data_IF_662194687442
#
_entry.id   IF_662194687442
#
_cell.length_a   1.000
_cell.length_b   1.000
_cell.length_c   1.000
_cell.angle_alpha   90.00
_cell.angle_beta   90.00
_cell.angle_gamma   90.00
#
_symmetry.space_group_name_H-M   'P 1'
#
loop_
_entity.id
_entity.type
_entity.pdbx_description
1 polymer ?
#
# COMPACT_ATOMS: atom_id res chain seq x y z
N UNK A 1 -21.27 -40.58 -26.33
CA UNK A 1 -20.26 -39.70 -25.20
C UNK A 1 -20.38 -37.94 -25.21
N UNK A 2 -21.59 -37.51 -24.62
CA UNK A 2 -21.26 -35.80 -24.81
C UNK A 2 -20.51 -35.19 -24.52
N UNK A 3 -19.64 -34.67 -24.70
CA UNK A 3 -18.31 -34.38 -23.87
C UNK A 3 -18.78 -32.69 -23.10
N UNK A 4 -19.85 -32.49 -22.06
CA UNK A 4 -19.41 -31.33 -21.81
C UNK A 4 -18.32 -30.18 -21.98
N UNK A 5 -18.14 -29.44 -22.67
CA UNK A 5 -16.69 -28.27 -22.33
C UNK A 5 -17.35 -27.57 -21.43
N UNK A 6 -16.68 -27.51 -20.27
CA UNK A 6 -16.61 -26.62 -18.78
C UNK A 6 -16.78 -25.17 -19.43
N UNK A 7 -16.81 -23.95 -19.49
CA UNK A 7 -16.14 -23.01 -19.60
C UNK A 7 -14.84 -22.38 -19.31
N UNK A 8 -14.20 -22.17 -20.10
CA UNK A 8 -13.03 -21.94 -19.03
C UNK A 8 -12.97 -20.45 -18.43
N UNK A 9 -13.36 -20.57 -17.28
CA UNK A 9 -13.42 -19.26 -16.36
C UNK A 9 -11.87 -18.57 -16.52
N UNK A 10 -11.13 -18.11 -17.31
CA UNK A 10 -9.95 -17.41 -17.63
C UNK A 10 -10.20 -15.94 -16.87
N UNK A 11 -10.03 -15.92 -15.46
CA UNK A 11 -9.91 -14.73 -14.71
C UNK A 11 -8.19 -14.53 -14.86
N UNK A 12 -7.77 -14.34 -15.98
CA UNK A 12 -7.07 -14.11 -16.15
C UNK A 12 -6.16 -12.94 -15.15
N UNK A 13 -4.78 -12.97 -14.47
CA UNK A 13 -4.90 -12.41 -13.47
C UNK A 13 -4.48 -10.85 -14.23
N UNK A 14 -5.01 -9.74 -13.11
CA UNK A 14 -5.49 -8.38 -13.37
C UNK A 14 -3.65 -7.95 -14.17
N UNK A 15 -3.76 -7.70 -15.19
CA UNK A 15 -2.54 -7.18 -15.89
C UNK A 15 -2.71 -5.17 -15.78
N UNK A 16 -1.78 -4.37 -16.03
CA UNK A 16 -1.79 -3.64 -15.74
C UNK A 16 -0.43 -2.89 -16.78
N UNK A 17 -0.78 -1.35 -17.50
CA UNK A 17 0.84 -0.97 -18.63
C UNK A 17 1.47 -0.82 -17.39
N UNK A 18 2.52 -0.52 -17.99
CA UNK A 18 3.47 -0.37 -17.19
C UNK A 18 3.85 1.52 -17.43
N UNK A 19 4.09 1.94 -16.60
CA UNK A 19 4.02 3.68 -16.36
C UNK A 19 5.12 3.90 -17.37
N UNK A 20 6.19 3.07 -17.55
CA UNK A 20 8.11 3.72 -17.87
C UNK A 20 7.49 3.03 -19.31
N UNK A 21 7.65 1.85 -20.03
CA UNK A 21 7.46 1.28 -21.07
C UNK A 21 6.36 1.23 -21.97
N UNK A 22 5.22 0.74 -20.70
CA UNK A 22 3.67 0.84 -21.58
C UNK A 22 3.52 -0.58 -22.14
N UNK A 23 4.27 -2.26 -21.13
CA UNK A 23 4.05 -3.31 -22.17
C UNK A 23 3.10 -3.43 -20.03
N UNK A 24 2.72 -4.53 -20.82
CA UNK A 24 1.80 -5.34 -20.03
C UNK A 24 2.39 -5.67 -18.87
N UNK A 25 2.09 -5.40 -17.66
CA UNK A 25 2.96 -6.64 -16.08
C UNK A 25 1.44 -6.73 -14.94
N UNK A 26 1.76 -8.01 -14.45
CA UNK A 26 0.58 -8.57 -13.56
C UNK A 26 0.58 -6.94 -12.38
N UNK A 27 -0.59 -6.88 -12.13
CA UNK A 27 -1.25 -5.72 -11.26
C UNK A 27 -0.28 -6.16 -9.23
N UNK A 28 -0.05 -7.14 -9.43
CA UNK A 28 0.82 -8.24 -8.38
C UNK A 28 2.73 -8.07 -8.29
N UNK A 29 3.17 -7.42 -9.59
CA UNK A 29 4.43 -7.53 -9.60
C UNK A 29 4.49 -6.25 -9.47
N UNK A 30 5.82 -6.02 -8.46
CA UNK A 30 6.68 -4.45 -7.53
C UNK A 30 7.19 -4.42 -8.86
N UNK A 31 7.96 -4.82 -9.71
CA UNK A 31 8.89 -4.42 -10.18
C UNK A 31 8.40 -5.27 -11.93
N UNK A 32 8.47 -4.10 -13.04
CA UNK A 32 8.30 -4.51 -14.55
C UNK A 32 9.30 -5.67 -14.88
N UNK A 33 9.03 -6.84 -15.37
CA UNK A 33 9.45 -7.79 -15.83
C UNK A 33 10.36 -7.27 -17.48
N UNK A 34 10.11 -6.28 -18.29
CA UNK A 34 10.31 -5.86 -19.76
C UNK A 34 11.20 -4.89 -19.22
N UNK A 35 10.97 -3.59 -18.52
CA UNK A 35 12.23 -2.92 -18.59
C UNK A 35 12.95 -2.26 -17.26
N UNK A 36 12.70 -3.36 -15.99
CA UNK A 36 13.52 -3.35 -14.92
C UNK A 36 12.88 -2.00 -13.88
N UNK A 37 11.62 -1.04 -14.01
CA UNK A 37 10.86 -0.25 -13.45
C UNK A 37 10.43 -0.46 -12.35
N UNK A 38 10.59 0.46 -11.55
CA UNK A 38 9.69 -0.48 -9.92
C UNK A 38 8.71 0.04 -9.81
N UNK A 39 7.38 -0.30 -10.10
CA UNK A 39 5.79 0.30 -9.62
C UNK A 39 5.60 0.79 -8.64
N UNK A 40 6.04 2.51 -8.97
CA UNK A 40 5.65 3.14 -7.62
C UNK A 40 4.48 2.47 -6.77
N UNK A 41 4.69 1.53 -5.95
CA UNK A 41 3.02 1.31 -5.59
C UNK A 41 3.57 0.21 -4.24
N UNK A 42 4.51 0.25 -3.25
CA UNK A 42 3.45 -0.17 -2.04
C UNK A 42 4.33 1.07 -1.04
N UNK A 43 3.59 1.47 -0.50
CA UNK A 43 4.09 1.79 1.53
C UNK A 43 4.32 2.98 1.69
N UNK A 44 4.92 4.19 1.46
CA UNK A 44 5.18 5.19 1.66
C UNK A 44 4.44 6.39 0.72
N UNK A 45 3.42 6.37 0.93
CA UNK A 45 2.45 7.51 0.79
C UNK A 45 3.04 7.71 2.66
N UNK A 46 3.11 8.77 2.93
CA UNK A 46 3.01 8.86 4.74
C UNK A 46 1.68 9.48 4.39
N UNK A 47 0.83 7.98 5.31
CA UNK A 47 -0.57 7.95 5.63
C UNK A 47 -0.69 9.67 6.19
N UNK A 48 -0.87 10.37 5.74
CA UNK A 48 -0.91 11.97 6.22
C UNK A 48 -1.32 12.09 8.01
N UNK A 49 -0.74 11.59 8.40
CA UNK A 49 -1.22 11.10 9.89
C UNK A 49 -1.37 12.20 10.76
N UNK A 50 -3.07 11.64 10.75
CA UNK A 50 -4.08 13.08 10.74
C UNK A 50 -3.16 14.04 11.89
N UNK A 51 -3.38 14.72 11.73
CA UNK A 51 -2.92 15.96 13.02
C UNK A 51 -3.34 15.85 14.35
N UNK A 52 -4.25 15.66 14.08
CA UNK A 52 -4.89 14.86 15.76
C UNK A 52 -4.03 13.96 16.53
N UNK A 53 -3.21 12.84 15.79
CA UNK A 53 -2.10 11.92 16.73
C UNK A 53 -1.51 12.67 17.15
N UNK A 54 -0.72 13.87 16.09
CA UNK A 54 0.42 14.32 16.88
C UNK A 54 -0.06 15.25 18.06
N UNK A 55 -1.10 16.16 17.84
CA UNK A 55 -1.61 16.56 18.90
C UNK A 55 -1.67 15.97 20.59
N UNK A 56 -2.60 14.74 19.92
CA UNK A 56 -2.79 13.84 21.45
C UNK A 56 -1.83 13.18 21.99
N UNK A 57 -0.60 12.88 20.78
CA UNK A 57 0.68 12.43 21.74
C UNK A 57 1.40 13.69 22.08
N UNK A 58 1.63 14.65 22.27
CA UNK A 58 1.92 16.18 22.74
C UNK A 58 1.33 16.84 24.02
N UNK A 59 -0.01 15.91 24.06
CA UNK A 59 -1.18 16.07 25.00
C UNK A 59 -0.74 15.28 26.14
N UNK A 60 -0.86 13.87 25.73
CA UNK A 60 0.35 13.23 26.76
C UNK A 60 0.84 13.61 27.58
N UNK A 61 2.48 13.80 26.62
CA UNK A 61 3.38 13.58 27.04
C UNK A 61 3.63 15.19 27.78
N UNK A 62 3.17 16.31 27.81
CA UNK A 62 2.81 17.09 28.57
C UNK A 62 2.27 17.15 29.77
N UNK A 63 0.92 16.19 29.48
CA UNK A 63 0.38 16.02 31.18
C UNK A 63 1.28 14.84 32.16
N UNK A 64 2.23 14.14 31.33
CA UNK A 64 2.70 13.42 31.98
C UNK A 64 3.99 14.14 32.58
N UNK A 65 4.69 14.95 31.80
CA UNK A 65 6.00 15.62 32.39
C UNK A 65 5.44 16.64 33.21
N UNK A 66 4.29 17.07 33.11
CA UNK A 66 3.73 18.01 34.48
C UNK A 66 3.34 17.47 35.57
N UNK A 67 2.87 16.04 35.21
CA UNK A 67 2.45 15.55 36.78
C UNK A 67 3.53 14.83 37.40
N UNK A 68 4.60 14.67 36.77
CA UNK A 68 6.33 14.15 37.05
C UNK A 68 6.97 14.95 38.11
N UNK A 69 6.37 16.17 37.02
CA UNK A 69 7.25 17.66 38.26
C UNK A 69 6.69 17.99 39.15
N UNK A 70 5.40 17.64 39.25
CA UNK A 70 3.90 17.77 40.26
C UNK A 70 4.11 17.04 41.51
N UNK A 71 4.76 15.90 41.55
CA UNK A 71 5.36 14.82 42.23
C UNK A 71 6.14 15.30 43.09
N UNK A 72 5.61 15.88 44.30
CA UNK A 72 6.55 16.14 45.51
C UNK A 72 7.10 15.09 45.96
#
# INVERSE_FOLDING_TARGET
DDFDAEPDDSDGEPTIPCPACGRDMLEDCDHCPACGHWRDGDEMRPARRPAWVIATAVACLAAAVWWALRRP
#
